data_IF_535222839083
#
_entry.id   IF_535222839083
#
_cell.length_a   1.000
_cell.length_b   1.000
_cell.length_c   1.000
_cell.angle_alpha   90.00
_cell.angle_beta   90.00
_cell.angle_gamma   90.00
#
_symmetry.space_group_name_H-M   'P 1'
#
loop_
_entity.id
_entity.type
_entity.pdbx_description
1 polymer ?
#
# COMPACT_ATOMS: atom_id res chain seq x y z
N UNK A 1 15.71 -4.53 -0.97
CA UNK A 1 16.77 -4.00 -0.65
C UNK A 1 17.08 -3.07 -1.59
N UNK A 2 16.08 -2.55 -2.52
CA UNK A 2 15.78 -1.90 -4.18
C UNK A 2 15.80 -0.34 -3.34
N UNK A 3 14.89 -0.35 -2.27
CA UNK A 3 14.71 1.12 -2.02
C UNK A 3 15.87 1.85 -1.48
N UNK A 4 16.33 1.40 -0.87
CA UNK A 4 17.95 2.45 -0.23
C UNK A 4 18.61 3.20 -1.70
N UNK A 5 18.17 2.82 -3.06
CA UNK A 5 18.79 3.24 -4.47
C UNK A 5 17.88 4.59 -4.39
N UNK A 6 17.30 4.40 -4.17
CA UNK A 6 15.90 5.62 -4.58
C UNK A 6 15.93 6.41 -3.71
N UNK A 7 15.95 6.06 -2.36
CA UNK A 7 15.91 7.11 -1.42
C UNK A 7 16.75 8.60 -1.67
N UNK A 8 18.21 8.47 -1.85
CA UNK A 8 18.72 9.79 -2.43
C UNK A 8 17.34 10.91 -3.24
N UNK A 9 16.54 10.38 -4.04
CA UNK A 9 15.72 11.15 -5.11
C UNK A 9 14.59 11.38 -4.23
N UNK A 10 14.31 11.10 -2.91
CA UNK A 10 12.89 11.87 -2.42
C UNK A 10 13.19 12.62 -1.37
N UNK A 11 12.49 13.81 -1.63
CA UNK A 11 12.32 14.83 -0.16
C UNK A 11 11.87 14.67 0.67
N UNK A 12 12.48 14.88 1.83
CA UNK A 12 12.25 14.80 3.06
C UNK A 12 10.42 14.44 3.02
N UNK A 13 9.99 15.33 3.20
CA UNK A 13 8.09 15.10 3.05
C UNK A 13 7.47 14.29 2.05
N UNK A 14 8.39 13.57 1.43
CA UNK A 14 7.86 12.72 0.68
C UNK A 14 8.09 11.26 1.38
N UNK A 15 9.03 11.57 2.09
CA UNK A 15 9.99 10.28 2.98
C UNK A 15 9.24 10.17 3.79
N UNK A 16 8.45 11.19 4.57
CA UNK A 16 7.54 10.97 5.49
C UNK A 16 5.96 10.40 5.78
N UNK A 17 5.94 10.01 3.81
CA UNK A 17 4.87 9.48 3.79
C UNK A 17 4.24 8.20 3.08
N UNK A 18 5.79 7.75 2.70
CA UNK A 18 5.57 6.34 2.24
C UNK A 18 6.07 5.60 4.04
N UNK A 19 5.72 4.29 3.76
CA UNK A 19 6.08 3.05 4.36
C UNK A 19 6.16 1.69 3.15
N UNK A 20 7.98 1.12 4.10
CA UNK A 20 7.98 -0.17 3.01
C UNK A 20 7.12 -1.48 4.17
N UNK A 21 6.12 -2.49 3.33
CA UNK A 21 5.64 -3.24 3.69
C UNK A 21 5.64 -4.25 3.29
N UNK A 22 6.47 -5.19 3.93
CA UNK A 22 6.84 -6.56 3.63
C UNK A 22 5.51 -7.20 2.86
N UNK A 23 5.71 -8.26 1.62
CA UNK A 23 4.36 -9.12 0.93
C UNK A 23 3.42 -9.56 1.90
N UNK A 24 3.97 -10.41 3.24
CA UNK A 24 3.73 -11.02 4.53
C UNK A 24 2.85 -10.42 5.04
N UNK A 25 2.80 -9.29 5.48
CA UNK A 25 2.27 -8.29 5.65
C UNK A 25 1.55 -7.25 5.61
N UNK A 26 1.40 -7.14 4.33
CA UNK A 26 0.41 -6.04 3.14
C UNK A 26 -0.70 -6.34 3.51
N UNK A 27 -1.52 -6.67 3.35
CA UNK A 27 -3.14 -7.13 3.84
C UNK A 27 -3.27 -6.69 5.69
N UNK A 28 -2.84 -7.40 6.08
CA UNK A 28 -3.22 -7.17 7.57
C UNK A 28 -2.42 -5.65 7.78
N UNK A 29 -1.54 -4.83 6.92
CA UNK A 29 -1.63 -3.64 6.74
C UNK A 29 -2.24 -2.56 6.24
N UNK A 30 -3.08 -2.85 5.34
CA UNK A 30 -3.87 -2.05 4.57
C UNK A 30 -4.78 -2.25 5.11
N UNK A 31 -5.86 -3.68 5.43
CA UNK A 31 -6.91 -3.20 7.19
C UNK A 31 -6.95 -2.78 7.89
N UNK A 32 -5.63 -2.55 8.31
CA UNK A 32 -5.29 -1.42 9.65
C UNK A 32 -5.61 -0.11 9.59
N UNK A 33 -5.17 1.15 7.85
CA UNK A 33 -5.16 1.89 7.76
C UNK A 33 -6.51 2.21 6.62
N UNK A 34 -6.76 1.33 6.05
CA UNK A 34 -8.07 1.16 5.48
C UNK A 34 -9.47 0.89 5.91
N UNK A 35 -10.61 1.28 5.65
CA UNK A 35 -12.07 0.55 5.89
C UNK A 35 -12.04 -0.71 4.68
N UNK A 36 -12.49 -2.01 5.06
CA UNK A 36 -13.00 -2.73 3.95
C UNK A 36 -13.75 -2.36 2.99
N UNK A 37 -14.27 -1.69 2.94
CA UNK A 37 -15.09 -1.29 1.72
C UNK A 37 -14.29 -0.33 0.45
N UNK A 38 -13.43 -0.10 1.08
CA UNK A 38 -12.75 0.66 -0.09
C UNK A 38 -11.49 -0.03 -0.45
N UNK A 39 -10.99 -1.31 0.42
CA UNK A 39 -9.99 -2.20 0.07
C UNK A 39 -10.64 -2.84 -1.02
N UNK A 40 -9.42 -3.36 -1.98
CA UNK A 40 -9.92 -4.49 -2.84
C UNK A 40 -9.98 -6.02 -2.38
N UNK A 41 -10.49 -7.01 -2.46
CA UNK A 41 -10.64 -8.05 -2.35
C UNK A 41 -9.56 -8.86 -2.29
N UNK A 42 -8.72 -8.21 -3.39
CA UNK A 42 -7.18 -9.18 -3.32
C UNK A 42 -6.40 -9.00 -2.60
N UNK A 43 -6.73 -7.56 -1.78
CA UNK A 43 -6.05 -7.48 -0.62
C UNK A 43 -6.64 -7.40 0.53
N UNK A 44 -7.60 -8.48 0.68
CA UNK A 44 -8.26 -8.40 2.09
C UNK A 44 -9.22 -7.92 2.45
N UNK A 45 -9.81 -7.04 1.32
CA UNK A 45 -11.22 -5.95 1.81
C UNK A 45 -12.64 -6.84 0.93
N UNK A 46 -12.95 -5.62 0.72
CA UNK A 46 -14.72 -6.16 0.10
C UNK A 46 -15.43 -5.24 -1.20
N UNK A 47 -14.40 -4.75 -1.86
CA UNK A 47 -14.43 -4.13 -2.83
C UNK A 47 -13.92 -4.35 -4.22
N UNK A 48 -15.51 -4.79 -5.05
CA UNK A 48 -15.09 -5.50 -6.11
C UNK A 48 -14.18 -4.99 -7.12
N UNK A 49 -13.91 -5.74 -8.28
CA UNK A 49 -13.01 -5.70 -9.23
C UNK A 49 -14.00 -5.26 -10.43
N UNK A 50 -14.29 -3.85 -10.67
CA UNK A 50 -14.70 -3.80 -11.97
C UNK A 50 -14.64 -3.52 -13.59
N UNK A 51 -14.81 -4.15 -14.22
CA UNK A 51 -14.36 -3.73 -15.96
C UNK A 51 -14.17 -2.42 -16.15
N UNK A 52 -13.17 -1.88 -16.94
CA UNK A 52 -13.40 -0.07 -17.21
C UNK A 52 -14.23 -0.59 -19.01
N UNK A 53 -15.32 1.02 -18.79
CA UNK A 53 -16.08 0.66 -19.86
C UNK A 53 -15.08 1.20 -20.99
#
# INVERSE_FOLDING_TARGET
>A
KAWKVVQPFIDANTRDKFVFVDDKSLEETLRREMEDGQLPEMYGGKMPIVPLE
#
